data_IF_808676828673
#
_entry.id   IF_808676828673
#
_cell.length_a   1.000
_cell.length_b   1.000
_cell.length_c   1.000
_cell.angle_alpha   90.00
_cell.angle_beta   90.00
_cell.angle_gamma   90.00
#
_symmetry.space_group_name_H-M   'P 1'
#
loop_
_entity.id
_entity.type
_entity.pdbx_description
1 polymer ?
#
# COMPACT_ATOMS: atom_id res chain seq x y z
N UNK A 1 -38.80 28.01 -8.89
CA UNK A 1 -37.66 28.31 -9.39
C UNK A 1 -36.53 28.10 -8.03
N UNK A 2 -35.75 26.81 -7.80
CA UNK A 2 -34.44 27.14 -6.85
C UNK A 2 -33.84 27.59 -6.74
N UNK A 3 -33.50 28.91 -6.82
CA UNK A 3 -31.85 29.62 -6.78
C UNK A 3 -30.87 29.03 -5.85
N UNK A 4 -29.88 28.45 -6.85
CA UNK A 4 -28.80 27.96 -6.61
C UNK A 4 -27.83 29.00 -6.16
N UNK A 5 -26.79 28.67 -5.57
CA UNK A 5 -25.53 29.68 -5.31
C UNK A 5 -24.71 29.44 -6.64
N UNK A 6 -24.46 30.20 -7.81
CA UNK A 6 -23.24 29.74 -8.74
C UNK A 6 -21.75 29.26 -7.79
N UNK A 7 -21.39 28.08 -8.21
CA UNK A 7 -20.08 27.84 -7.72
C UNK A 7 -19.10 28.71 -8.04
N UNK A 8 -17.95 29.05 -7.27
CA UNK A 8 -16.80 29.83 -7.30
C UNK A 8 -15.72 30.02 -6.74
N UNK A 9 -15.50 28.46 -6.17
CA UNK A 9 -14.49 27.72 -5.42
C UNK A 9 -13.41 27.77 -7.12
N UNK A 10 -12.27 27.92 -6.17
CA UNK A 10 -10.99 26.95 -6.75
C UNK A 10 -10.90 25.66 -7.51
N UNK A 11 -10.89 25.32 -8.51
CA UNK A 11 -10.63 24.16 -8.74
C UNK A 11 -9.46 23.67 -9.24
N UNK A 12 -8.69 22.51 -9.01
CA UNK A 12 -7.55 21.95 -9.39
C UNK A 12 -6.53 22.10 -8.15
N UNK A 13 -5.46 22.05 -8.84
CA UNK A 13 -4.53 21.16 -7.90
C UNK A 13 -3.91 23.07 -7.30
N UNK A 14 -3.65 22.68 -5.84
CA UNK A 14 -3.52 23.79 -5.00
C UNK A 14 -2.19 23.69 -4.75
N UNK A 15 -1.22 22.49 -5.00
CA UNK A 15 0.35 23.18 -5.01
C UNK A 15 1.05 23.72 -6.09
N UNK A 16 2.14 24.50 -5.66
CA UNK A 16 2.47 24.48 -6.97
C UNK A 16 3.52 23.92 -7.66
N UNK A 17 3.00 23.64 -8.87
CA UNK A 17 3.30 22.59 -9.62
C UNK A 17 4.26 22.89 -11.04
N UNK A 18 4.82 24.42 -10.89
CA UNK A 18 5.62 25.12 -11.97
C UNK A 18 6.99 24.53 -12.22
N UNK A 19 7.47 23.37 -11.08
CA UNK A 19 8.88 22.99 -11.06
C UNK A 19 8.76 21.78 -11.00
N UNK A 20 7.42 21.42 -11.10
CA UNK A 20 7.30 19.81 -11.38
C UNK A 20 7.69 19.18 -12.99
N UNK A 21 8.83 18.52 -13.31
CA UNK A 21 9.40 18.09 -14.54
C UNK A 21 8.56 16.30 -14.96
N UNK A 22 8.39 16.05 -14.00
CA UNK A 22 8.01 14.52 -14.05
C UNK A 22 7.01 13.97 -13.37
N UNK A 23 6.28 12.81 -13.48
CA UNK A 23 5.29 12.03 -12.87
C UNK A 23 5.53 12.46 -11.79
N UNK A 24 7.13 11.30 -11.32
CA UNK A 24 7.29 11.14 -10.15
C UNK A 24 7.58 12.01 -8.99
N UNK A 25 7.46 13.60 -9.85
CA UNK A 25 7.39 15.06 -8.95
C UNK A 25 5.85 14.77 -8.25
N UNK A 26 5.07 14.20 -9.27
CA UNK A 26 3.06 14.03 -8.67
C UNK A 26 3.11 12.98 -7.54
N UNK A 27 3.80 12.15 -8.05
CA UNK A 27 3.80 10.66 -7.49
C UNK A 27 4.36 11.27 -6.24
N UNK A 28 5.14 11.75 -5.80
CA UNK A 28 6.05 12.44 -4.19
C UNK A 28 4.73 13.28 -3.62
N UNK A 29 4.07 13.75 -4.42
CA UNK A 29 2.59 14.53 -3.76
C UNK A 29 1.92 13.42 -3.01
N UNK A 30 1.67 12.33 -3.38
CA UNK A 30 0.59 11.61 -2.67
C UNK A 30 0.94 10.46 -1.97
N UNK A 31 2.63 9.87 -2.15
CA UNK A 31 3.54 9.02 -1.07
C UNK A 31 4.29 9.85 -0.89
N UNK A 32 4.05 10.73 0.26
CA UNK A 32 4.88 11.68 1.30
C UNK A 32 6.28 10.76 1.76
N UNK A 33 6.96 11.85 2.42
CA UNK A 33 8.19 11.39 2.73
C UNK A 33 7.41 10.76 4.49
N UNK A 34 6.79 11.21 4.96
CA UNK A 34 6.04 10.56 6.44
C UNK A 34 5.14 8.86 6.08
N UNK A 35 4.47 9.15 4.95
CA UNK A 35 4.26 7.52 4.58
C UNK A 35 5.44 6.79 4.85
N UNK A 36 6.12 6.95 3.88
CA UNK A 36 7.26 6.10 3.52
C UNK A 36 7.93 6.09 4.79
N UNK A 37 8.08 6.86 5.86
CA UNK A 37 8.73 6.61 7.43
C UNK A 37 7.87 5.64 8.50
N UNK A 38 6.32 5.97 8.26
CA UNK A 38 5.50 4.98 8.53
C UNK A 38 5.93 2.90 7.80
N UNK A 39 5.83 2.89 6.48
CA UNK A 39 6.31 1.52 6.12
C UNK A 39 7.56 1.24 6.28
N UNK A 40 8.52 2.06 6.81
CA UNK A 40 10.00 1.69 6.99
C UNK A 40 9.77 1.38 8.31
N UNK A 41 9.42 2.19 9.64
CA UNK A 41 9.16 2.16 10.56
C UNK A 41 8.74 0.84 11.20
N UNK A 42 7.68 0.46 10.57
CA UNK A 42 6.50 -0.41 10.92
C UNK A 42 6.68 -1.92 10.40
N UNK A 43 7.19 -1.93 9.23
CA UNK A 43 7.55 -2.99 8.69
C UNK A 43 8.95 -3.53 9.75
N UNK A 44 10.15 -2.46 10.04
CA UNK A 44 11.20 -3.20 10.21
C UNK A 44 10.69 -3.69 11.79
N UNK A 45 9.88 -2.66 12.62
CA UNK A 45 9.23 -3.48 13.80
C UNK A 45 8.84 -4.89 13.44
N UNK A 46 7.85 -5.07 12.99
CA UNK A 46 7.22 -5.94 12.51
C UNK A 46 7.76 -7.58 12.26
N UNK A 47 9.31 -7.36 11.44
CA UNK A 47 9.76 -8.04 11.32
C UNK A 47 10.97 -8.21 12.80
N UNK A 48 11.43 -7.54 13.22
CA UNK A 48 12.21 -7.42 14.62
C UNK A 48 11.13 -8.48 15.49
N UNK A 49 10.28 -8.00 16.19
CA UNK A 49 9.28 -8.81 16.99
C UNK A 49 8.98 -10.05 16.67
N UNK A 50 8.55 -10.26 14.97
CA UNK A 50 8.24 -11.71 14.92
C UNK A 50 9.42 -12.73 15.04
N UNK A 51 10.70 -12.25 15.02
CA UNK A 51 12.29 -12.55 15.15
C UNK A 51 12.42 -13.49 16.25
N UNK A 52 11.96 -12.06 17.08
CA UNK A 52 12.40 -11.91 18.76
C UNK A 52 11.35 -13.42 19.41
N UNK A 53 10.09 -13.41 19.11
CA UNK A 53 8.87 -14.02 19.74
C UNK A 53 9.14 -15.32 19.76
N UNK A 54 10.08 -15.77 18.59
CA UNK A 54 9.96 -17.36 17.94
C UNK A 54 11.18 -18.29 18.89
N UNK A 55 12.29 -17.66 18.71
CA UNK A 55 13.95 -17.84 19.31
C UNK A 55 14.28 -18.71 17.73
N UNK A 56 15.91 -19.02 17.77
CA UNK A 56 16.40 -19.20 17.12
C UNK A 56 16.01 -21.09 16.58
N UNK A 57 15.09 -21.56 17.24
CA UNK A 57 14.24 -22.97 17.93
C UNK A 57 13.72 -23.22 16.56
N UNK A 58 13.74 -22.91 15.02
CA UNK A 58 12.82 -24.26 14.14
C UNK A 58 13.78 -24.09 12.32
N UNK A 59 14.12 -25.24 12.57
CA UNK A 59 14.74 -25.72 11.03
C UNK A 59 14.14 -25.06 10.21
N UNK A 60 12.91 -25.07 10.05
CA UNK A 60 11.84 -24.67 8.67
C UNK A 60 12.06 -22.84 8.08
N UNK A 61 12.62 -22.62 9.06
CA UNK A 61 12.78 -20.61 8.88
C UNK A 61 14.10 -19.85 8.94
N UNK A 62 15.12 -20.68 8.07
CA UNK A 62 16.29 -20.00 7.66
C UNK A 62 15.93 -19.20 7.04
N UNK A 63 15.27 -18.97 6.04
CA UNK A 63 15.28 -17.38 5.31
C UNK A 63 14.58 -16.11 6.40
N UNK A 64 14.04 -16.35 7.37
CA UNK A 64 13.68 -15.49 7.98
C UNK A 64 14.80 -14.69 8.92
N UNK A 65 15.77 -15.75 9.06
CA UNK A 65 16.89 -14.95 10.14
C UNK A 65 18.05 -13.90 9.22
N UNK A 66 17.52 -14.09 8.10
CA UNK A 66 18.37 -12.93 7.01
C UNK A 66 17.20 -12.38 6.76
N UNK A 67 16.77 -11.27 7.71
CA UNK A 67 16.23 -10.21 7.86
C UNK A 67 17.06 -9.03 7.20
N UNK A 68 16.93 -8.41 6.94
CA UNK A 68 17.70 -6.87 7.04
C UNK A 68 16.70 -5.33 6.99
N UNK A 69 16.77 -4.84 8.19
CA UNK A 69 15.77 -3.73 7.46
C UNK A 69 15.93 -2.93 6.31
N UNK A 70 15.07 -2.97 6.23
CA UNK A 70 14.61 -2.10 4.43
C UNK A 70 14.79 -0.39 5.08
N UNK A 71 14.58 0.10 3.92
CA UNK A 71 15.03 1.66 3.85
C UNK A 71 13.69 2.40 3.19
N UNK A 72 13.84 3.94 2.82
CA UNK A 72 12.80 4.30 1.85
C UNK A 72 13.23 4.10 0.51
N UNK A 73 14.38 3.87 0.07
CA UNK A 73 14.31 4.10 -1.02
C UNK A 73 14.39 2.31 -1.54
N UNK A 74 14.32 1.20 -0.83
CA UNK A 74 14.11 -0.30 -1.17
C UNK A 74 12.80 -0.58 -1.45
N UNK A 75 11.35 0.59 -0.04
CA UNK A 75 10.50 0.29 -0.11
C UNK A 75 9.54 1.22 -1.32
N UNK A 76 10.46 2.14 -1.68
CA UNK A 76 10.33 2.83 -3.04
C UNK A 76 10.14 2.00 -3.99
N UNK A 77 11.37 1.00 -3.99
CA UNK A 77 11.15 0.38 -5.60
C UNK A 77 10.45 -1.15 -5.70
N UNK A 78 10.04 -1.51 -4.54
CA UNK A 78 9.07 -2.47 -4.11
C UNK A 78 7.73 -1.74 -4.02
N UNK A 79 7.53 -0.61 -4.02
CA UNK A 79 6.36 -0.33 -4.37
C UNK A 79 6.46 0.37 -5.92
N UNK A 80 7.43 0.84 -6.59
CA UNK A 80 7.88 1.00 -8.09
C UNK A 80 7.57 -0.60 -8.38
N UNK A 81 7.74 -1.43 -8.00
CA UNK A 81 7.69 -3.02 -8.70
C UNK A 81 6.33 -3.68 -8.59
N UNK A 82 5.54 -3.32 -7.73
CA UNK A 82 4.25 -3.19 -7.54
C UNK A 82 3.25 -2.80 -8.40
N UNK A 83 3.59 -1.26 -8.66
CA UNK A 83 2.87 -0.26 -9.59
C UNK A 83 3.37 -1.38 -10.94
N UNK A 84 4.76 -1.72 -10.84
CA UNK A 84 4.78 -1.97 -12.67
C UNK A 84 4.04 -3.30 -12.55
N UNK A 85 3.49 -4.41 -11.82
CA UNK A 85 2.83 -6.03 -11.98
C UNK A 85 1.27 -5.40 -12.24
N UNK A 86 0.81 -4.43 -11.67
CA UNK A 86 -0.65 -3.76 -12.15
C UNK A 86 -0.65 -3.10 -13.78
N UNK A 87 0.75 -3.22 -14.52
CA UNK A 87 1.16 -3.37 -15.67
C UNK A 87 1.26 -4.30 -16.57
N UNK A 88 1.87 -5.18 -16.03
CA UNK A 88 2.19 -6.13 -16.38
C UNK A 88 1.87 -7.63 -15.82
N UNK A 89 0.91 -7.98 -16.11
CA UNK A 89 0.22 -8.89 -15.49
C UNK A 89 0.94 -10.38 -15.82
N UNK A 90 1.04 -11.02 -15.11
CA UNK A 90 1.29 -12.38 -15.16
C UNK A 90 0.89 -13.34 -14.20
N UNK A 91 0.71 -15.35 -14.69
CA UNK A 91 -0.09 -15.83 -14.12
C UNK A 91 0.25 -16.01 -12.75
N UNK A 92 1.51 -15.97 -12.38
CA UNK A 92 2.07 -16.39 -10.85
C UNK A 92 2.96 -15.25 -10.76
N UNK A 93 3.00 -14.70 -9.13
CA UNK A 93 4.09 -13.62 -8.32
C UNK A 93 5.35 -14.55 -8.53
N UNK A 94 5.31 -15.64 -8.87
CA UNK A 94 6.81 -16.47 -9.18
C UNK A 94 7.56 -15.95 -10.42
N UNK A 95 6.74 -15.92 -11.53
CA UNK A 95 6.71 -15.49 -13.14
C UNK A 95 7.09 -13.79 -13.44
N UNK A 96 7.41 -13.39 -12.53
CA UNK A 96 7.94 -11.89 -12.51
C UNK A 96 9.21 -12.13 -12.70
N UNK A 97 9.97 -13.11 -11.83
CA UNK A 97 11.64 -13.06 -11.68
C UNK A 97 11.90 -14.50 -12.28
N UNK A 98 11.19 -14.77 -13.42
CA UNK A 98 11.42 -16.16 -14.55
C UNK A 98 12.35 -15.49 -15.23
N UNK A 99 13.41 -16.31 -16.48
CA UNK A 99 14.23 -16.48 -16.93
C UNK A 99 14.04 -16.85 -18.19
N UNK A 100 12.67 -17.53 -18.37
CA UNK A 100 11.69 -18.34 -19.29
C UNK A 100 11.99 -17.04 -20.38
N UNK A 101 12.59 -17.12 -21.82
CA UNK A 101 12.82 -16.35 -22.55
C UNK A 101 11.41 -15.81 -22.92
N UNK A 102 10.41 -16.94 -23.34
CA UNK A 102 8.37 -16.03 -23.71
C UNK A 102 8.16 -15.21 -22.76
N UNK A 103 8.41 -15.27 -22.02
CA UNK A 103 7.89 -14.68 -20.64
C UNK A 103 8.66 -13.64 -19.50
N UNK A 104 9.99 -13.68 -20.00
CA UNK A 104 10.74 -12.88 -19.36
C UNK A 104 10.51 -11.33 -19.13
N UNK A 105 10.86 -10.79 -17.66
CA UNK A 105 10.63 -9.27 -17.84
C UNK A 105 11.99 -8.85 -16.81
N UNK A 106 13.14 -8.32 -17.39
CA UNK A 106 14.64 -8.26 -17.04
C UNK A 106 14.34 -7.34 -15.53
N UNK A 107 13.71 -6.17 -15.64
CA UNK A 107 13.49 -5.24 -14.40
C UNK A 107 13.36 -5.33 -13.35
N UNK A 108 12.54 -6.65 -12.90
CA UNK A 108 11.71 -7.47 -11.72
C UNK A 108 13.13 -7.37 -11.00
N UNK A 109 13.96 -8.72 -11.60
CA UNK A 109 14.84 -8.97 -11.00
C UNK A 109 16.36 -8.02 -10.93
N UNK A 110 16.48 -6.96 -11.79
CA UNK A 110 16.97 -6.06 -11.79
C UNK A 110 16.93 -4.93 -10.52
N UNK A 111 15.80 -4.59 -10.50
CA UNK A 111 15.59 -3.81 -9.30
C UNK A 111 15.66 -4.43 -8.18
N UNK A 112 15.13 -5.35 -7.84
CA UNK A 112 14.98 -6.70 -6.21
C UNK A 112 14.66 -7.42 -6.88
N UNK A 113 16.22 -8.87 -5.95
CA UNK A 113 15.82 -9.57 -5.91
C UNK A 113 14.67 -10.68 -5.62
N UNK A 114 14.08 -11.44 -5.90
CA UNK A 114 12.67 -12.18 -5.68
C UNK A 114 12.81 -12.27 -4.47
N UNK A 115 13.69 -13.20 -3.25
CA UNK A 115 13.72 -13.88 -2.41
C UNK A 115 13.30 -12.65 -1.71
N UNK A 116 14.32 -11.25 -1.82
CA UNK A 116 13.95 -9.94 -1.18
C UNK A 116 12.57 -9.29 -1.04
N UNK A 117 12.23 -9.19 -2.40
CA UNK A 117 10.93 -8.76 -2.54
C UNK A 117 9.60 -9.84 -1.24
N UNK A 118 9.75 -10.97 -1.82
CA UNK A 118 8.78 -11.98 -1.40
C UNK A 118 8.79 -11.58 0.82
N UNK A 119 10.14 -11.31 0.67
CA UNK A 119 10.58 -10.99 2.60
C UNK A 119 9.89 -9.66 3.09
N UNK A 120 9.95 -8.56 2.35
CA UNK A 120 9.40 -6.98 1.86
C UNK A 120 7.74 -7.44 2.51
N UNK A 121 7.33 -8.05 1.32
CA UNK A 121 5.74 -8.97 1.26
C UNK A 121 5.65 -9.20 2.48
N UNK A 122 6.01 -10.08 2.97
CA UNK A 122 5.95 -10.82 4.00
C UNK A 122 5.66 -10.11 5.17
N UNK A 123 6.92 -9.01 5.65
CA UNK A 123 6.73 -8.03 6.85
C UNK A 123 6.04 -6.67 6.66
N UNK A 124 5.54 -6.41 5.24
CA UNK A 124 5.07 -5.35 4.96
C UNK A 124 3.83 -5.24 6.31
N UNK A 125 3.99 -3.58 7.11
CA UNK A 125 3.12 -3.59 7.95
C UNK A 125 2.85 -1.69 8.26
N UNK A 126 2.22 -1.52 8.88
CA UNK A 126 1.51 -0.13 8.87
C UNK A 126 1.10 0.53 10.31
N UNK A 127 1.36 -0.22 11.53
CA UNK A 127 0.86 -0.21 13.04
C UNK A 127 2.16 -0.78 13.76
N UNK A 128 2.07 -0.12 15.12
CA UNK A 128 2.87 -1.08 16.22
C UNK A 128 2.01 -1.84 16.68
N UNK A 129 2.14 -3.44 16.88
CA UNK A 129 1.11 -4.09 17.06
C UNK A 129 1.31 -4.26 18.75
N UNK A 130 2.16 -3.37 19.75
CA UNK A 130 1.41 -3.10 21.10
C UNK A 130 0.59 -2.26 21.09
N UNK A 131 0.19 -1.20 20.25
CA UNK A 131 -0.69 -0.83 20.79
C UNK A 131 -2.62 -0.77 19.79
N UNK A 132 -2.09 -2.26 20.22
CA UNK A 132 -3.78 -3.13 20.21
C UNK A 132 -4.28 -3.27 21.16
N UNK A 133 -5.24 -2.24 20.82
CA UNK A 133 -6.74 -2.31 22.20
C UNK A 133 -7.58 -4.02 22.22
N UNK A 134 -7.14 -3.76 23.20
CA UNK A 134 -8.95 -5.27 23.67
C UNK A 134 -9.78 -4.78 23.04
N UNK A 135 -10.91 -6.31 22.68
CA UNK A 135 -11.68 -6.16 21.35
C UNK A 135 -12.94 -5.82 22.54
N UNK A 136 -12.87 -5.67 23.67
CA UNK A 136 -13.99 -5.02 24.62
C UNK A 136 -13.96 -3.65 24.87
N UNK A 137 -12.82 -2.96 24.57
CA UNK A 137 -12.55 -1.41 24.44
C UNK A 137 -14.04 -0.85 23.73
N UNK A 138 -14.25 0.32 24.62
CA UNK A 138 -15.03 1.45 23.64
C UNK A 138 -14.45 1.79 22.81
N UNK A 139 -13.17 1.50 22.25
CA UNK A 139 -12.01 2.75 21.71
C UNK A 139 -11.72 1.85 20.10
N UNK A 140 -11.89 0.25 20.38
CA UNK A 140 -11.35 -0.69 19.19
C UNK A 140 -12.22 -0.68 18.14
N UNK A 141 -10.83 -0.17 17.20
CA UNK A 141 -11.04 0.24 15.88
C UNK A 141 -10.90 -1.16 15.27
N UNK A 142 -11.70 -1.43 14.74
CA UNK A 142 -11.46 -3.11 13.12
C UNK A 142 -9.96 -2.85 12.17
N UNK A 143 -10.04 -1.20 12.21
CA UNK A 143 -9.20 -0.67 11.20
C UNK A 143 -7.86 -0.88 11.85
N UNK A 144 -7.42 -0.49 12.66
CA UNK A 144 -6.55 -0.40 13.69
C UNK A 144 -4.90 -0.14 12.60
N UNK A 145 -5.15 -1.01 12.11
CA UNK A 145 -3.83 -1.63 11.38
C UNK A 145 -3.74 -0.44 10.39
N UNK A 146 -4.14 0.00 9.89
CA UNK A 146 -3.79 0.91 8.62
C UNK A 146 -4.21 2.68 9.00
N UNK A 147 -4.04 3.11 10.57
CA UNK A 147 -5.14 4.27 10.60
C UNK A 147 -4.17 5.77 10.11
N UNK A 148 -2.87 4.92 10.67
CA UNK A 148 -1.81 6.34 10.21
C UNK A 148 -1.45 6.49 9.14
N UNK A 149 -1.23 5.36 8.15
CA UNK A 149 -1.23 5.74 6.28
C UNK A 149 -2.62 6.25 5.82
N UNK A 150 -3.66 5.53 6.59
CA UNK A 150 -5.13 6.01 5.41
C UNK A 150 -5.78 7.65 6.13
N UNK A 151 -4.91 7.88 7.30
CA UNK A 151 -5.42 9.41 7.99
C UNK A 151 -4.25 10.17 6.85
N UNK A 152 -3.31 10.16 6.90
CA UNK A 152 -1.95 10.77 5.85
C UNK A 152 -2.92 10.74 4.47
N UNK A 153 -2.91 9.88 3.70
CA UNK A 153 -3.81 9.77 2.99
C UNK A 153 -4.92 10.99 2.44
N UNK A 154 -5.76 10.90 3.66
CA UNK A 154 -7.21 11.56 3.56
C UNK A 154 -6.47 13.10 3.93
N UNK A 155 -5.82 13.08 4.42
CA UNK A 155 -5.18 14.74 4.45
C UNK A 155 -4.66 14.96 3.35
N UNK A 156 -3.59 14.10 2.83
CA UNK A 156 -3.13 14.48 1.51
C UNK A 156 -4.50 14.83 0.11
N UNK A 157 -5.17 14.31 0.32
CA UNK A 157 -6.22 14.36 -1.25
C UNK A 157 -6.92 15.75 -0.93
N UNK A 158 -7.27 15.97 0.48
CA UNK A 158 -7.67 17.36 0.84
C UNK A 158 -6.44 19.15 0.56
N UNK A 159 -5.12 18.17 0.73
CA UNK A 159 -4.56 19.61 0.71
C UNK A 159 -4.01 19.35 -0.25
N UNK A 160 -3.87 18.34 -1.69
CA UNK A 160 -3.60 18.72 -2.88
C UNK A 160 -4.21 18.99 -3.91
N UNK A 161 -5.83 18.63 -3.94
CA UNK A 161 -6.76 18.85 -5.22
C UNK A 161 -8.28 19.43 -4.73
N UNK A 162 -8.62 20.51 -5.46
CA UNK A 162 -10.23 20.77 -4.89
C UNK A 162 -10.98 20.40 -6.11
N UNK A 163 -12.03 19.49 -5.92
CA UNK A 163 -12.93 19.02 -6.68
C UNK A 163 -13.59 20.06 -7.56
N UNK A 164 -14.51 19.71 -8.57
CA UNK A 164 -15.15 20.61 -9.17
C UNK A 164 -16.78 20.50 -8.78
N UNK A 165 -17.67 21.68 -8.79
CA UNK A 165 -18.94 21.71 -8.17
C UNK A 165 -19.63 20.21 -8.67
N UNK A 166 -19.41 19.24 -9.69
CA UNK A 166 -20.11 18.30 -9.40
C UNK A 166 -19.12 16.87 -9.37
N UNK A 167 -19.90 16.38 -8.09
CA UNK A 167 -19.46 15.02 -7.55
C UNK A 167 -20.21 13.67 -7.70
N UNK A 168 -19.84 13.31 -7.76
CA UNK A 168 -19.95 11.56 -7.74
C UNK A 168 -19.73 10.82 -6.32
N UNK A 169 -20.61 9.73 -5.80
CA UNK A 169 -20.54 9.23 -4.91
C UNK A 169 -20.57 7.60 -5.43
N UNK A 170 -20.05 6.97 -5.10
CA UNK A 170 -19.56 5.56 -4.98
C UNK A 170 -18.90 5.00 -4.08
N UNK A 171 -19.69 3.14 -4.22
CA UNK A 171 -18.87 2.82 -3.37
C UNK A 171 -17.66 1.58 -4.42
N UNK A 172 -16.18 1.49 -3.85
CA UNK A 172 -15.20 0.48 -4.34
C UNK A 172 -15.54 -0.93 -3.53
N UNK A 173 -15.51 -2.25 -4.05
CA UNK A 173 -15.38 -3.32 -3.74
C UNK A 173 -14.06 -3.87 -4.07
N UNK A 174 -13.53 -3.96 -3.06
CA UNK A 174 -11.81 -4.94 -3.17
C UNK A 174 -11.81 -6.18 -2.93
N UNK A 175 -11.97 -6.88 -3.77
CA UNK A 175 -12.35 -8.90 -3.72
C UNK A 175 -10.90 -9.36 -3.11
N UNK A 176 -11.67 -9.74 -1.92
CA UNK A 176 -10.45 -10.69 -0.95
C UNK A 176 -11.04 -11.87 -0.41
N UNK A 177 -10.07 -12.61 -0.68
CA UNK A 177 -10.65 -14.08 0.04
C UNK A 177 -10.44 -14.95 1.29
N UNK A 178 -9.31 -13.74 1.73
CA UNK A 178 -9.00 -14.20 3.39
C UNK A 178 -9.72 -13.91 4.29
N UNK A 179 -9.23 -14.36 5.76
CA UNK A 179 -10.16 -13.85 7.41
C UNK A 179 -9.94 -12.63 6.95
N UNK A 180 -10.73 -11.55 7.16
CA UNK A 180 -10.82 -10.63 7.94
C UNK A 180 -12.25 -10.12 8.52
N UNK A 181 -12.39 -9.70 9.44
CA UNK A 181 -13.56 -9.59 10.37
C UNK A 181 -14.81 -8.91 9.77
N UNK A 182 -14.15 -7.35 8.82
CA UNK A 182 -15.13 -6.69 8.28
C UNK A 182 -15.90 -7.20 6.26
N UNK A 183 -15.17 -8.17 6.30
CA UNK A 183 -15.44 -8.80 4.66
C UNK A 183 -16.93 -9.37 4.55
N UNK A 184 -17.81 -8.48 3.80
CA UNK A 184 -19.15 -8.01 3.27
C UNK A 184 -19.25 -9.68 1.84
N UNK A 185 -20.11 -10.65 2.05
CA UNK A 185 -20.41 -11.49 1.03
C UNK A 185 -21.14 -10.52 0.06
N UNK A 186 -21.26 -9.74 -0.73
CA UNK A 186 -21.95 -9.31 -1.85
C UNK A 186 -22.69 -10.55 -3.24
N UNK A 187 -23.63 -10.73 -3.05
CA UNK A 187 -24.54 -11.52 -4.09
C UNK A 187 -24.46 -11.24 -5.04
N UNK A 188 -24.53 -9.54 -5.41
CA UNK A 188 -25.20 -9.44 -6.93
C UNK A 188 -23.88 -8.64 -7.97
N UNK A 189 -23.08 -8.81 -7.09
CA UNK A 189 -21.59 -7.95 -7.73
C UNK A 189 -21.06 -9.25 -9.18
N UNK A 190 -21.95 -9.98 -10.09
CA UNK A 190 -21.40 -10.89 -11.15
C UNK A 190 -20.85 -10.06 -11.88
N UNK A 191 -19.59 -9.21 -11.90
CA UNK A 191 -19.17 -8.18 -13.38
C UNK A 191 -17.86 -9.92 -13.35
N UNK A 192 -18.06 -10.92 -13.90
CA UNK A 192 -17.11 -11.38 -15.05
C UNK A 192 -15.91 -11.39 -14.78
N UNK A 193 -15.04 -12.39 -14.70
CA UNK A 193 -13.64 -12.65 -15.10
C UNK A 193 -13.48 -12.15 -16.50
N UNK A 194 -12.52 -11.15 -16.06
CA UNK A 194 -11.22 -10.89 -16.66
C UNK A 194 -9.87 -11.43 -15.59
#
# INVERSE_FOLDING_TARGET
MINVLPFSSKVGLKVDAISFKTENDFFKLMLTDEILAVLVEETNRYAFDLLNLHGESSDKRKHASSWKPTDKNEILKFLGLILLMGHIEKDSLQDYWTTDNLIETPIFREVMPRDRFLMILKFLHFSDNSLKESRDSPTYDRLWKIPKVFDSFNRIFKEVYDPTENLSFGEVIIKFKGRVLFKQYIPKNANSGV
#
